data_IF_970811645633
#
_entry.id   IF_970811645633
#
_cell.length_a   1.000
_cell.length_b   1.000
_cell.length_c   1.000
_cell.angle_alpha   90.00
_cell.angle_beta   90.00
_cell.angle_gamma   90.00
#
_symmetry.space_group_name_H-M   'P 1'
#
loop_
_entity.id
_entity.type
_entity.pdbx_description
1 polymer ?
#
# COMPACT_ATOMS: atom_id res chain seq x y z
N UNK A 1 -3.44 -32.68 37.36
CA UNK A 1 -2.22 -32.90 36.16
C UNK A 1 -2.93 -33.68 35.46
N UNK A 2 -4.22 -33.30 34.11
CA UNK A 2 -3.03 -32.98 33.34
C UNK A 2 -3.82 -31.89 32.54
N UNK A 3 -3.23 -31.10 31.85
CA UNK A 3 -2.93 -29.74 31.00
C UNK A 3 -4.26 -29.81 29.79
N UNK A 4 -5.24 -29.28 29.38
CA UNK A 4 -5.83 -28.86 28.05
C UNK A 4 -5.08 -28.23 27.77
N UNK A 5 -3.66 -28.75 26.39
CA UNK A 5 -2.64 -27.56 25.70
C UNK A 5 -4.25 -27.53 24.24
N UNK A 6 -4.37 -26.06 24.65
CA UNK A 6 -5.21 -25.13 23.68
C UNK A 6 -4.03 -24.68 22.78
N UNK A 7 -3.82 -25.65 21.26
CA UNK A 7 -2.99 -25.15 20.54
C UNK A 7 -3.51 -23.65 20.32
N UNK A 8 -3.09 -22.70 20.03
CA UNK A 8 -3.56 -21.35 19.28
C UNK A 8 -2.88 -21.60 17.98
N UNK A 9 -3.78 -22.11 17.06
CA UNK A 9 -3.23 -21.73 15.65
C UNK A 9 -3.23 -20.45 15.14
N UNK A 10 -2.04 -19.78 15.94
CA UNK A 10 -1.79 -18.32 15.08
C UNK A 10 -1.58 -18.74 13.56
N UNK A 11 -3.02 -18.33 12.83
CA UNK A 11 -2.78 -18.36 11.23
C UNK A 11 -1.80 -17.22 10.42
N UNK A 12 -0.71 -17.27 11.03
CA UNK A 12 0.12 -15.86 10.17
C UNK A 12 -0.15 -16.51 9.25
N UNK A 13 -1.13 -15.19 8.51
CA UNK A 13 -1.15 -14.66 6.94
C UNK A 13 0.19 -14.61 6.61
N UNK A 14 1.18 -14.90 5.95
CA UNK A 14 2.24 -14.44 5.07
C UNK A 14 2.26 -13.49 4.12
N UNK A 15 2.73 -12.47 3.82
CA UNK A 15 2.65 -11.42 3.00
C UNK A 15 3.62 -12.45 1.57
N UNK A 16 3.61 -11.87 0.00
CA UNK A 16 4.27 -12.57 -0.60
C UNK A 16 5.21 -11.05 -1.34
N UNK A 17 6.79 -11.96 -0.74
CA UNK A 17 7.93 -10.99 -0.61
C UNK A 17 8.55 -11.05 -2.27
N UNK A 18 8.70 -10.55 -2.81
CA UNK A 18 9.16 -9.84 -4.40
C UNK A 18 10.23 -9.38 -4.83
N UNK A 19 11.70 -9.46 -5.34
CA UNK A 19 12.80 -8.83 -5.85
C UNK A 19 12.10 -7.59 -6.53
N UNK A 20 13.15 -6.88 -6.95
CA UNK A 20 12.86 -5.83 -7.95
C UNK A 20 13.47 -6.43 -8.97
N UNK A 21 13.10 -6.37 -10.13
CA UNK A 21 13.77 -6.51 -11.48
C UNK A 21 14.18 -5.50 -12.24
N UNK A 22 13.39 -4.34 -11.87
CA UNK A 22 13.41 -3.34 -12.96
C UNK A 22 12.92 -2.22 -12.14
N UNK A 23 13.49 -0.71 -11.86
CA UNK A 23 12.87 0.50 -11.27
C UNK A 23 12.69 1.46 -12.85
N UNK A 24 11.39 1.93 -12.83
CA UNK A 24 11.45 2.99 -14.03
C UNK A 24 10.83 4.06 -13.70
N UNK A 25 11.38 5.50 -13.90
CA UNK A 25 11.27 6.79 -13.09
C UNK A 25 10.66 7.05 -13.99
N UNK A 26 9.48 7.71 -14.12
CA UNK A 26 9.09 9.10 -15.20
C UNK A 26 9.95 9.71 -15.56
N UNK A 27 10.37 10.02 -17.08
CA UNK A 27 11.55 10.12 -17.94
C UNK A 27 11.39 11.92 -17.48
N UNK A 28 10.43 12.62 -17.17
CA UNK A 28 10.55 14.07 -16.70
C UNK A 28 10.45 14.43 -15.49
N UNK A 29 10.93 13.22 -14.84
CA UNK A 29 10.99 13.58 -12.85
C UNK A 29 12.02 14.45 -12.90
N UNK A 30 11.83 15.60 -12.19
CA UNK A 30 12.83 16.69 -11.94
C UNK A 30 12.94 17.22 -10.80
N UNK A 31 12.67 15.71 -9.84
CA UNK A 31 11.86 16.31 -8.25
C UNK A 31 11.50 16.88 -7.70
N UNK A 32 10.72 16.56 -6.56
CA UNK A 32 9.74 16.26 -5.65
C UNK A 32 8.65 17.81 -6.08
N UNK A 33 9.05 18.83 -6.33
CA UNK A 33 9.12 20.42 -6.89
C UNK A 33 8.56 20.21 -8.24
N UNK A 34 8.97 19.87 -9.05
CA UNK A 34 9.09 19.17 -10.46
C UNK A 34 8.05 18.89 -10.98
N UNK A 35 6.99 17.94 -10.22
CA UNK A 35 6.20 17.30 -10.66
C UNK A 35 6.75 16.10 -11.28
N UNK A 36 5.67 15.40 -12.40
CA UNK A 36 6.15 13.78 -12.74
C UNK A 36 6.52 13.00 -11.40
N UNK A 37 5.88 12.79 -10.50
CA UNK A 37 6.32 12.31 -8.95
C UNK A 37 5.18 10.76 -9.69
N UNK A 38 6.21 9.68 -10.04
CA UNK A 38 5.66 8.77 -10.40
C UNK A 38 6.99 7.89 -11.11
N UNK A 39 6.74 6.79 -10.38
CA UNK A 39 7.57 5.21 -10.90
C UNK A 39 6.65 4.08 -10.84
N UNK A 40 7.49 3.06 -11.98
CA UNK A 40 6.76 1.92 -12.14
C UNK A 40 8.00 0.68 -11.90
N UNK A 41 7.32 0.14 -10.70
CA UNK A 41 8.57 -1.36 -10.81
C UNK A 41 7.61 -2.65 -10.93
N UNK A 42 8.87 -3.42 -11.66
CA UNK A 42 8.42 -4.55 -11.84
C UNK A 42 9.14 -5.40 -11.28
N UNK A 43 8.22 -6.63 -10.97
CA UNK A 43 8.85 -7.93 -9.89
C UNK A 43 9.18 -8.79 -10.63
N UNK A 44 9.85 -9.54 -9.80
CA UNK A 44 10.71 -10.61 -10.10
C UNK A 44 10.74 -12.14 -8.86
N UNK A 45 9.71 -13.11 -8.75
CA UNK A 45 8.64 -13.44 -9.94
C UNK A 45 7.58 -12.19 -10.03
N UNK A 46 7.24 -12.55 -11.00
CA UNK A 46 5.44 -11.91 -11.20
C UNK A 46 4.77 -12.15 -9.48
N UNK A 47 3.74 -11.40 -9.29
CA UNK A 47 2.60 -11.34 -7.88
C UNK A 47 1.65 -12.20 -8.34
N UNK A 48 1.63 -13.41 -7.24
CA UNK A 48 0.42 -14.20 -7.37
C UNK A 48 -1.23 -13.49 -6.83
N UNK A 49 -1.79 -13.55 -7.99
CA UNK A 49 -3.30 -13.01 -7.71
C UNK A 49 -4.28 -13.52 -6.62
N UNK A 50 -4.98 -13.15 -6.09
CA UNK A 50 -5.68 -14.17 -5.28
C UNK A 50 -6.54 -12.94 -4.18
N UNK A 51 -7.17 -13.64 -3.20
CA UNK A 51 -8.34 -13.13 -2.13
C UNK A 51 -7.31 -11.75 -1.41
N UNK A 52 -5.81 -11.83 -1.27
CA UNK A 52 -5.35 -11.17 -0.17
C UNK A 52 -4.57 -9.81 -1.39
N UNK A 53 -4.64 -10.66 -2.47
CA UNK A 53 -3.54 -9.42 -3.79
C UNK A 53 -4.06 -9.46 -4.94
N UNK A 54 -4.58 -8.10 -5.03
CA UNK A 54 -5.12 -7.17 -6.16
C UNK A 54 -4.72 -6.32 -7.21
N UNK A 55 -5.19 -5.81 -8.22
CA UNK A 55 -5.04 -4.89 -9.07
C UNK A 55 -5.82 -3.86 -8.83
N UNK A 56 -5.35 -2.57 -8.81
CA UNK A 56 -6.17 -1.55 -8.97
C UNK A 56 -5.88 -1.12 -10.35
N UNK A 57 -7.59 -0.31 -10.68
CA UNK A 57 -7.93 -0.33 -12.18
C UNK A 57 -7.41 1.15 -12.64
N UNK A 58 -6.68 1.51 -13.29
CA UNK A 58 -6.14 2.82 -13.86
C UNK A 58 -7.50 3.41 -14.21
N UNK A 59 -7.15 5.04 -13.61
CA UNK A 59 -8.16 6.13 -14.37
C UNK A 59 -7.96 6.05 -16.26
N UNK A 60 -9.01 6.29 -16.76
CA UNK A 60 -9.36 6.74 -17.94
C UNK A 60 -8.85 8.07 -17.93
N UNK A 61 -7.59 8.36 -18.83
CA UNK A 61 -7.61 9.69 -19.13
C UNK A 61 -8.40 10.72 -19.21
N UNK A 62 -9.78 10.84 -19.58
CA UNK A 62 -10.87 11.61 -20.18
C UNK A 62 -11.89 11.79 -18.58
N UNK A 63 -11.69 10.80 -17.67
CA UNK A 63 -12.84 10.49 -16.48
C UNK A 63 -11.53 11.28 -15.38
N UNK A 64 -11.54 12.48 -14.86
CA UNK A 64 -10.97 13.09 -13.60
C UNK A 64 -12.27 12.79 -12.70
N UNK A 65 -11.53 12.47 -11.19
CA UNK A 65 -12.29 12.80 -10.36
C UNK A 65 -13.38 13.70 -10.27
N UNK A 66 -14.72 14.22 -10.02
CA UNK A 66 -15.59 15.46 -9.80
C UNK A 66 -15.39 16.10 -8.72
N UNK A 67 -15.12 17.77 -8.83
CA UNK A 67 -14.46 18.32 -7.29
C UNK A 67 -15.79 18.05 -6.21
N UNK A 68 -15.19 17.72 -5.19
CA UNK A 68 -15.80 17.53 -3.91
C UNK A 68 -16.24 15.93 -3.55
N UNK A 69 -15.74 14.97 -4.82
CA UNK A 69 -15.33 13.36 -4.64
C UNK A 69 -14.47 13.26 -3.33
N UNK A 70 -15.69 12.26 -2.28
CA UNK A 70 -14.51 11.04 -1.37
C UNK A 70 -13.79 10.24 -1.92
N UNK A 71 -12.50 10.52 -1.26
CA UNK A 71 -11.72 9.58 -1.53
C UNK A 71 -10.93 8.74 -0.36
N UNK A 72 -10.27 7.58 -0.62
CA UNK A 72 -9.47 6.70 0.65
C UNK A 72 -7.97 6.84 0.13
N UNK A 73 -7.08 6.99 1.28
CA UNK A 73 -6.10 7.20 1.21
C UNK A 73 -5.45 5.92 1.94
N UNK A 74 -4.69 5.21 1.74
CA UNK A 74 -3.84 4.11 2.74
C UNK A 74 -2.57 3.48 2.78
N UNK A 75 -1.81 3.65 3.75
CA UNK A 75 -0.26 3.26 4.17
C UNK A 75 -0.25 2.75 5.50
N UNK A 76 1.20 2.89 5.86
CA UNK A 76 1.43 2.66 7.09
C UNK A 76 2.37 3.92 7.60
N UNK A 77 2.40 5.22 6.75
CA UNK A 77 2.77 6.59 7.09
C UNK A 77 2.70 6.84 8.27
N UNK A 78 2.88 7.60 9.32
CA UNK A 78 3.24 8.62 10.47
C UNK A 78 2.01 9.17 10.61
N UNK A 79 0.90 8.74 11.67
CA UNK A 79 -0.35 9.25 11.78
C UNK A 79 -0.43 10.75 12.62
N UNK A 80 0.65 10.94 13.16
CA UNK A 80 1.26 12.16 13.54
C UNK A 80 2.41 12.91 13.75
N UNK A 81 2.26 14.30 13.67
CA UNK A 81 4.02 15.00 13.07
C UNK A 81 5.00 14.66 13.76
N UNK A 82 5.10 14.17 14.86
CA UNK A 82 6.19 13.86 16.12
C UNK A 82 5.88 12.86 16.45
N UNK A 83 6.11 11.52 16.23
CA UNK A 83 6.16 10.55 16.76
C UNK A 83 5.78 9.55 18.24
N UNK A 84 4.95 10.67 18.49
CA UNK A 84 3.92 10.08 19.72
C UNK A 84 2.54 10.25 19.66
N UNK A 85 2.81 9.17 19.17
CA UNK A 85 1.08 7.83 19.02
C UNK A 85 1.25 6.48 18.81
N UNK A 86 1.56 6.18 20.35
CA UNK A 86 1.24 4.51 20.12
C UNK A 86 -0.12 4.57 20.04
N UNK A 87 -0.44 3.64 19.32
CA UNK A 87 -1.98 2.56 18.85
C UNK A 87 -2.59 3.91 18.06
N UNK A 88 -3.29 3.00 16.87
CA UNK A 88 -3.48 3.59 15.54
C UNK A 88 -4.97 3.91 15.97
N UNK A 89 -5.79 4.99 16.39
CA UNK A 89 -6.92 5.51 16.47
C UNK A 89 -7.25 6.00 15.27
N UNK A 90 -7.90 5.41 14.02
CA UNK A 90 -8.46 6.22 12.92
C UNK A 90 -7.65 6.72 12.14
N UNK A 91 -8.21 6.29 10.43
CA UNK A 91 -8.01 6.52 9.49
C UNK A 91 -8.58 8.12 9.66
N UNK A 92 -7.98 9.18 9.41
CA UNK A 92 -7.93 10.75 9.50
C UNK A 92 -8.57 10.56 7.74
N UNK A 93 -10.46 11.41 8.26
CA UNK A 93 -10.63 11.62 6.80
C UNK A 93 -10.02 13.08 6.63
N UNK A 94 -9.56 13.73 5.08
CA UNK A 94 -9.29 14.70 4.64
C UNK A 94 -10.94 15.02 3.66
#
# INVERSE_FOLDING_TARGET
RDGHEDGHEDGHEEGQERSLAELVVHERFRGVRGGHDLALVRLEPPATLGPRVGTLCLPLPQHPPPFGQQCWVTGWGHVAENGEGGHPRGLRYW
#
